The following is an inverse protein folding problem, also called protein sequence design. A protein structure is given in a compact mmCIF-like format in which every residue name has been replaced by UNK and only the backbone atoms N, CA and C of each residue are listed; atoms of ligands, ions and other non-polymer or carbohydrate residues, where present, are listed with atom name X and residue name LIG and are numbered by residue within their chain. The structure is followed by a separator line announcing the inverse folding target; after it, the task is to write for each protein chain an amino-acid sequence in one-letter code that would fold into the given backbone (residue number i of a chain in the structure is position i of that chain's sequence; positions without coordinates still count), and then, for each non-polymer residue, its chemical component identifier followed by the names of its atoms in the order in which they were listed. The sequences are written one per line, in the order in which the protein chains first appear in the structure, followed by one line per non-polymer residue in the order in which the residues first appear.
data_IF_347135978241
#
_entry.id   IF_347135978241
#
_cell.length_a   1.000
_cell.length_b   1.000
_cell.length_c   1.000
_cell.angle_alpha   90.00
_cell.angle_beta   90.00
_cell.angle_gamma   90.00
#
_symmetry.space_group_name_H-M   'P 1'
#
loop_
_entity.id
_entity.type
_entity.pdbx_description
1 polymer ?
#
# COMPACT_ATOMS: atom_id res chain seq x y z
N UNK A 1 -4.53 2.32 10.87
CA UNK A 1 -3.63 2.39 11.31
C UNK A 1 -2.68 1.23 11.58
N UNK A 2 -3.11 0.50 12.94
CA UNK A 2 -2.55 -0.60 13.37
C UNK A 2 -2.53 -1.61 12.50
N UNK A 3 -3.55 -2.20 12.18
CA UNK A 3 -3.68 -3.10 10.76
C UNK A 3 -3.08 -3.23 9.59
N UNK A 4 -2.88 -1.62 9.27
CA UNK A 4 -2.19 -1.74 7.77
C UNK A 4 -0.62 -1.74 8.23
N UNK A 5 -0.04 -1.60 9.48
CA UNK A 5 1.34 -1.58 9.94
C UNK A 5 1.79 -3.22 10.18
N UNK A 6 0.59 -3.64 10.86
CA UNK A 6 0.73 -5.26 10.98
C UNK A 6 0.78 -6.12 9.60
N UNK A 7 0.05 -5.57 8.59
CA UNK A 7 0.16 -6.36 6.84
C UNK A 7 1.20 -6.03 6.62
N UNK A 8 2.01 -4.48 6.68
CA UNK A 8 3.08 -4.47 5.97
C UNK A 8 4.23 -5.01 6.87
N UNK A 9 4.41 -5.67 8.07
CA UNK A 9 5.24 -6.18 8.46
C UNK A 9 5.30 -7.56 7.73
N UNK A 10 3.64 -8.56 7.90
CA UNK A 10 3.41 -10.13 7.76
C UNK A 10 4.37 -9.86 5.89
N UNK A 11 3.68 -8.67 5.56
CA UNK A 11 4.34 -8.84 3.79
C UNK A 11 5.66 -8.19 3.22
N UNK A 12 6.30 -7.49 4.01
CA UNK A 12 7.57 -7.73 4.19
C UNK A 12 8.39 -9.47 4.18
N UNK A 13 7.78 -9.72 5.34
CA UNK A 13 8.23 -10.77 5.80
C UNK A 13 8.19 -11.60 4.52
N UNK A 14 6.88 -12.17 4.12
CA UNK A 14 6.55 -13.26 3.12
C UNK A 14 7.61 -12.65 2.13
N UNK A 15 8.40 -11.36 1.67
CA UNK A 15 9.40 -11.17 0.47
C UNK A 15 10.48 -11.44 0.99
N UNK A 16 11.04 -11.59 2.44
CA UNK A 16 12.51 -11.59 2.80
C UNK A 16 13.17 -12.70 2.01
N UNK A 17 12.39 -14.62 1.74
CA UNK A 17 13.20 -14.99 0.72
C UNK A 17 13.63 -15.08 -0.53
N UNK A 18 12.68 -14.09 -1.44
CA UNK A 18 13.53 -13.07 -2.77
C UNK A 18 15.09 -12.90 -2.70
N UNK A 19 15.50 -12.46 -1.36
CA UNK A 19 16.58 -11.66 -1.12
C UNK A 19 17.66 -12.80 -1.16
N UNK A 20 17.34 -14.08 -0.95
CA UNK A 20 18.41 -15.38 -1.26
C UNK A 20 18.48 -15.32 -2.80
N UNK A 21 17.53 -15.66 -3.63
CA UNK A 21 17.77 -15.69 -4.94
C UNK A 21 17.31 -14.94 -6.09
N UNK A 22 16.06 -13.86 -6.18
CA UNK A 22 15.53 -12.73 -7.03
C UNK A 22 16.82 -11.79 -7.06
N UNK A 23 17.36 -11.53 -8.88
CA UNK A 23 18.02 -10.50 -9.12
C UNK A 23 17.23 -9.08 -8.70
N UNK A 24 18.17 -8.43 -8.83
CA UNK A 24 17.61 -7.09 -7.94
C UNK A 24 17.50 -7.29 -6.63
N UNK A 25 16.87 -7.70 -5.97
CA UNK A 25 16.88 -8.39 -4.12
C UNK A 25 18.25 -8.27 -3.72
N UNK A 26 19.07 -9.39 -4.61
CA UNK A 26 20.14 -10.25 -4.33
C UNK A 26 21.59 -9.51 -4.43
N UNK A 27 21.27 -8.33 -5.31
CA UNK A 27 21.97 -7.22 -5.40
C UNK A 27 21.65 -6.05 -4.97
N UNK A 28 20.44 -5.49 -3.61
CA UNK A 28 20.24 -4.50 -3.01
C UNK A 28 21.32 -4.39 -1.78
N UNK A 29 21.33 -2.75 -2.22
CA UNK A 29 22.13 -2.13 -1.06
C UNK A 29 21.57 -1.75 -0.15
N UNK A 30 22.06 -1.35 1.12
CA UNK A 30 21.12 -0.88 2.31
C UNK A 30 19.92 0.34 1.96
N UNK A 31 20.76 1.15 1.82
CA UNK A 31 19.64 1.77 0.72
C UNK A 31 18.44 1.68 -0.13
N UNK A 32 19.21 0.43 -1.12
CA UNK A 32 18.08 0.29 -1.35
C UNK A 32 16.91 -0.73 -0.90
N UNK A 33 17.28 -1.48 -0.08
CA UNK A 33 16.46 -2.45 1.11
C UNK A 33 15.95 -1.40 1.96
N UNK A 34 16.08 -0.52 2.83
CA UNK A 34 15.14 0.36 3.21
C UNK A 34 14.29 1.16 2.12
N UNK A 35 14.50 1.25 1.11
CA UNK A 35 13.79 1.92 -0.13
C UNK A 35 12.14 1.00 -0.33
N UNK A 36 12.90 -0.19 -0.82
CA UNK A 36 11.95 -1.27 -1.05
C UNK A 36 11.30 -1.41 0.26
N UNK A 37 11.48 -1.13 1.34
CA UNK A 37 10.85 -1.41 3.22
C UNK A 37 9.48 -0.51 2.26
N UNK A 38 10.38 0.99 2.86
CA UNK A 38 9.13 2.35 2.57
C UNK A 38 7.85 1.62 1.59
N UNK A 39 8.20 1.33 0.40
CA UNK A 39 7.43 1.13 -0.95
C UNK A 39 6.43 0.12 -0.50
N UNK A 40 6.88 -0.89 0.58
CA UNK A 40 5.42 -1.91 0.71
C UNK A 40 4.70 -1.64 2.14
N UNK A 41 5.68 -0.71 2.91
CA UNK A 41 4.13 -0.02 3.91
C UNK A 41 3.40 1.35 3.02
N UNK A 42 3.79 1.65 2.41
CA UNK A 42 2.86 2.73 1.57
C UNK A 42 2.21 1.84 0.48
N UNK A 43 2.40 0.78 0.09
CA UNK A 43 1.86 -0.57 -0.31
C UNK A 43 0.65 -0.87 0.25
N UNK A 44 1.01 -1.01 1.78
CA UNK A 44 -0.15 -1.35 2.51
C UNK A 44 -1.51 -0.49 2.76
N UNK A 45 -0.55 0.54 2.78
CA UNK A 45 -1.54 2.05 3.05
C UNK A 45 -2.22 2.39 1.84
N UNK A 46 -1.78 1.85 0.51
CA UNK A 46 -3.24 1.71 -1.02
C UNK A 46 -3.79 0.78 -0.59
N UNK A 47 -3.29 -0.38 0.21
CA UNK A 47 -4.16 -1.57 -0.19
C UNK A 47 -5.46 -1.52 1.13
N UNK A 48 -5.36 -0.71 2.09
CA UNK A 48 -5.89 -0.74 3.13
C UNK A 48 -7.19 0.64 2.33
N UNK A 49 -6.55 1.36 1.72
CA UNK A 49 -7.92 2.34 1.18
C UNK A 49 -8.67 2.04 -0.15
N UNK A 50 -7.80 0.76 -0.58
CA UNK A 50 -8.60 0.42 -1.36
C UNK A 50 -9.48 -0.74 -0.87
N UNK A 51 -8.98 -1.08 0.12
CA UNK A 51 -10.30 -2.15 0.62
C UNK A 51 -11.15 -1.37 1.15
N UNK A 52 -11.00 0.03 2.07
CA UNK A 52 -11.76 0.39 2.14
C UNK A 52 -12.76 1.35 1.66
N UNK A 53 -12.41 1.66 0.21
CA UNK A 53 -12.75 2.48 -0.52
C UNK A 53 -13.89 1.40 -1.17
N UNK A 54 -13.63 -0.18 -1.68
CA UNK A 54 -14.26 -1.00 -2.16
C UNK A 54 -15.67 -1.75 -1.11
N UNK A 55 -15.57 -1.29 -0.50
CA UNK A 55 -16.35 -1.36 0.88
C UNK A 55 -16.06 -3.20 1.02
N UNK A 56 -14.54 -3.57 1.15
CA UNK A 56 -14.42 -4.13 1.74
C UNK A 56 -13.62 -5.75 0.85
N UNK A 57 -13.73 -5.28 -0.46
CA UNK A 57 -13.67 -6.04 -2.10
C UNK A 57 -12.55 -6.74 -1.92
N UNK A 58 -12.10 -8.02 -1.31
CA UNK A 58 -10.92 -8.65 -1.01
C UNK A 58 -10.56 -8.78 -2.80
N UNK A 59 -11.79 -8.91 -3.83
CA UNK A 59 -11.48 -9.15 -5.12
C UNK A 59 -10.72 -8.06 -5.72
N UNK A 60 -11.14 -6.36 -5.57
CA UNK A 60 -10.42 -5.24 -5.69
C UNK A 60 -8.77 -5.41 -5.39
N UNK A 61 -8.74 -5.63 -3.97
CA UNK A 61 -7.13 -5.96 -3.74
C UNK A 61 -6.35 -7.21 -4.68
N UNK A 62 -7.38 -8.43 -4.75
CA UNK A 62 -6.62 -8.88 -5.57
C UNK A 62 -6.31 -9.17 -6.88
N UNK A 63 -6.98 -8.21 -7.27
CA UNK A 63 -7.12 -7.95 -8.78
C UNK A 63 -5.88 -6.95 -8.97
N UNK A 64 -5.90 -5.72 -8.21
CA UNK A 64 -4.79 -4.70 -7.92
C UNK A 64 -3.39 -5.71 -7.99
N UNK A 65 -3.20 -6.77 -7.06
CA UNK A 65 -2.13 -6.89 -6.39
C UNK A 65 -1.72 -7.68 -8.15
N UNK A 66 -2.39 -8.95 -8.67
CA UNK A 66 -1.49 -9.84 -9.33
C UNK A 66 -1.07 -9.06 -10.40
N UNK A 67 -2.84 -7.58 -10.92
CA UNK A 67 -2.13 -6.72 -12.25
C UNK A 67 -0.68 -6.00 -11.56
N UNK A 68 -0.12 -5.55 -10.18
CA UNK A 68 1.10 -5.44 -10.34
C UNK A 68 2.39 -5.95 -9.99
N UNK A 69 1.66 -7.32 -10.08
CA UNK A 69 2.71 -8.55 -10.25
C UNK A 69 3.00 -8.77 -11.87
N UNK A 70 1.90 -8.72 -12.18
CA UNK A 70 2.13 -9.19 -13.90
C UNK A 70 3.01 -8.33 -14.57
N UNK A 71 3.04 -6.85 -13.76
CA UNK A 71 3.90 -5.41 -14.68
C UNK A 71 5.43 -6.12 -14.13
N UNK A 72 6.01 -6.53 -12.75
CA UNK A 72 6.91 -6.71 -11.80
C UNK A 72 7.50 -8.08 -12.64
N UNK A 73 6.69 -8.96 -13.57
CA UNK A 73 6.83 -10.40 -13.90
C UNK A 73 7.23 -10.13 -15.87
N UNK A 74 6.23 -9.31 -16.08
CA UNK A 74 6.65 -8.29 -18.02
C UNK A 74 8.45 -8.24 -18.23
N UNK A 75 8.72 -7.42 -17.23
CA UNK A 75 10.32 -6.66 -16.71
C UNK A 75 11.14 -7.82 -16.12
N UNK A 76 10.95 -9.15 -16.23
CA UNK A 76 12.26 -9.54 -16.05
C UNK A 76 13.77 -9.55 -16.29
N UNK A 77 14.33 -8.46 -16.02
CA UNK A 77 16.14 -8.29 -15.97
C UNK A 77 16.33 -6.87 -16.09
N UNK A 78 15.34 -5.98 -15.65
CA UNK A 78 15.05 -4.17 -15.64
C UNK A 78 14.98 -3.93 -14.07
N UNK A 79 16.39 -3.64 -13.47
CA UNK A 79 16.36 -3.00 -12.03
C UNK A 79 15.32 -2.27 -12.10
N UNK A 80 15.84 -1.24 -13.57
CA UNK A 80 14.91 0.08 -12.82
C UNK A 80 13.26 -0.37 -13.31
N UNK A 81 13.27 -0.81 -13.80
CA UNK A 81 11.08 -0.64 -13.66
C UNK A 81 11.06 -1.20 -12.13
N UNK A 82 11.53 -1.81 -11.09
CA UNK A 82 11.04 -2.35 -10.33
C UNK A 82 11.18 -1.19 -9.16
N UNK A 83 12.36 0.19 -9.51
CA UNK A 83 12.70 1.14 -8.49
C UNK A 83 11.46 2.25 -9.17
N UNK A 84 11.08 1.97 -9.97
CA UNK A 84 10.00 3.03 -10.85
C UNK A 84 8.58 2.78 -9.95
N UNK A 85 8.51 1.35 -9.85
CA UNK A 85 6.98 1.29 -9.52
C UNK A 85 6.89 1.29 -8.47
N UNK A 86 8.27 1.00 -7.01
CA UNK A 86 8.57 1.19 -5.72
C UNK A 86 8.04 2.46 -5.38
N UNK A 87 9.21 3.61 -6.48
CA UNK A 87 8.44 5.07 -6.06
C UNK A 87 7.14 5.19 -6.77
N UNK A 88 6.68 4.80 -7.64
CA UNK A 88 5.17 5.27 -7.71
C UNK A 88 4.23 4.80 -6.64
N UNK A 89 4.26 3.40 -6.13
CA UNK A 89 3.44 3.10 -4.98
C UNK A 89 3.85 3.97 -3.47
N UNK A 90 4.80 3.90 -3.79
CA UNK A 90 5.00 5.13 -2.20
C UNK A 90 4.35 6.65 -2.10
N UNK A 91 4.70 6.78 -3.75
CA UNK A 91 4.29 8.60 -3.92
C UNK A 91 2.50 8.93 -4.17
N UNK A 92 1.97 7.05 -4.22
CA UNK A 92 0.64 7.07 -4.05
C UNK A 92 0.13 6.80 -2.51
N UNK A 93 0.73 6.12 -2.27
CA UNK A 93 0.30 5.96 -0.28
C UNK A 93 0.59 7.24 -0.17
N UNK A 94 1.81 7.69 -0.44
CA UNK A 94 2.04 8.93 0.51
C UNK A 94 0.78 9.85 0.22
N UNK A 95 0.08 10.13 -0.97
CA UNK A 95 -0.73 10.94 -1.37
C UNK A 95 -2.13 10.57 -0.90
N UNK A 96 -2.34 9.38 -0.57
CA UNK A 96 -3.60 8.70 -0.23
C UNK A 96 -3.58 9.19 1.47
N UNK A 97 -2.58 9.16 2.31
CA UNK A 97 -2.05 9.73 3.73
C UNK A 97 -2.27 11.01 4.21
N UNK A 98 -2.17 11.71 2.80
CA UNK A 98 -2.10 13.09 3.16
C UNK A 98 -3.43 13.57 2.39
N UNK A 99 -4.20 12.88 1.70
CA UNK A 99 -5.34 13.35 1.57
C UNK A 99 -6.83 13.28 2.51
N UNK A 100 -6.37 11.45 2.66
CA UNK A 100 -7.68 10.82 3.39
C UNK A 100 -7.34 10.99 5.07
N UNK A 101 -5.84 10.90 5.36
CA UNK A 101 -5.56 11.29 6.80
C UNK A 101 -5.09 9.62 7.50
N UNK A 102 -4.29 9.34 8.36
CA UNK A 102 -4.07 8.08 9.26
C UNK A 102 -5.01 7.73 9.85
N UNK A 103 -6.31 7.85 9.99
CA UNK A 103 -7.21 7.57 10.75
C UNK A 103 -8.35 6.95 10.34
N UNK A 104 -8.78 7.55 8.83
CA UNK A 104 -9.46 7.11 7.59
C UNK A 104 -8.89 6.98 6.73
N UNK A 105 -8.26 5.81 6.46
CA UNK A 105 -8.00 5.63 4.74
C UNK A 105 -9.32 5.06 4.12
N UNK A 106 -11.06 5.62 4.36
CA UNK A 106 -11.78 5.75 3.38
C UNK A 106 -11.96 6.98 2.28
N UNK A 107 -12.10 6.27 0.99
CA UNK A 107 -13.50 7.67 0.49
C UNK A 107 -14.44 7.21 1.01
N UNK A 108 -14.79 8.18 2.33
CA UNK A 108 -16.62 7.95 2.32
C UNK A 108 -17.06 8.10 3.68
N UNK A 109 -17.80 9.46 3.70
CA UNK A 109 -18.60 10.01 4.87
C UNK A 109 -17.82 10.52 5.88
N UNK A 110 -17.24 11.88 5.63
CA UNK A 110 -16.99 13.22 6.95
C UNK A 110 -18.29 12.60 7.53
N UNK A 111 -18.68 11.94 9.06
CA UNK A 111 -19.63 12.42 9.71
C UNK A 111 -19.94 13.81 9.82
N UNK A 112 -20.89 14.08 8.94
CA UNK A 112 -21.61 15.58 9.17
C UNK A 112 -21.78 14.82 10.59
N UNK A 113 -21.51 16.17 11.64
CA UNK A 113 -22.23 15.82 13.01
C UNK A 113 -23.08 16.62 12.83
N UNK A 114 -24.38 16.21 12.52
CA UNK A 114 -25.51 16.70 12.49
C UNK A 114 -25.50 17.00 14.40
N UNK A 115 -25.29 18.09 14.45
CA UNK A 115 -26.11 18.34 15.59
C UNK A 115 -27.66 18.60 15.60
N UNK A 116 -28.35 17.53 15.64
CA UNK A 116 -29.93 18.00 15.71
C UNK A 116 -30.21 18.18 17.05
N UNK A 117 -30.34 19.74 17.02
CA UNK A 117 -30.63 20.50 18.18
C UNK A 117 -32.08 19.86 18.78
N UNK A 118 -31.87 19.52 20.19
CA UNK A 118 -33.08 19.28 21.19
C UNK A 118 -33.96 20.48 21.00
N UNK A 119 -34.70 20.54 20.00
CA UNK A 119 -36.39 21.42 20.24
C UNK A 119 -36.94 20.73 21.31
N UNK A 120 -36.97 20.90 22.71
CA UNK A 120 -37.98 20.45 23.24
C UNK A 120 -38.98 21.66 23.58
N UNK A 121 -39.86 22.08 22.89
CA UNK A 121 -41.10 22.56 23.20
C UNK A 121 -41.72 21.83 24.37
#
# INVERSE_FOLDING_TARGET
MVATLLLSVFWAGWHLPLFAYRPGYTSMDVAGAAGWFFSIVAGAVLFTWLFNGSRGSLLACALFHGLTDVVFLCDYGNDNMMQHIGMLVTLWGLAVLLIWGWRNLAPGERETTTTSGIEKG
#
